data_IF_777494946624
#
_entry.id   IF_777494946624
#
_cell.length_a   1.000
_cell.length_b   1.000
_cell.length_c   1.000
_cell.angle_alpha   90.00
_cell.angle_beta   90.00
_cell.angle_gamma   90.00
#
_symmetry.space_group_name_H-M   'P 1'
#
loop_
_entity.id
_entity.type
_entity.pdbx_description
1 polymer ?
#
# COMPACT_ATOMS: atom_id res chain seq x y z
N UNK A 1 1.76 -7.13 12.84
CA UNK A 1 2.81 -7.49 11.20
C UNK A 1 2.16 -7.20 10.01
N UNK A 2 2.68 -6.89 9.01
CA UNK A 2 2.07 -6.82 8.00
C UNK A 2 1.75 -8.00 6.93
N UNK A 3 0.88 -7.72 6.16
CA UNK A 3 0.41 -9.41 5.06
C UNK A 3 1.98 -9.70 4.16
N UNK A 4 2.80 -8.57 4.25
CA UNK A 4 3.72 -9.09 3.51
C UNK A 4 5.19 -8.41 3.97
N UNK A 5 5.22 -8.85 4.95
CA UNK A 5 6.93 -8.50 5.49
C UNK A 5 7.85 -8.38 4.61
N UNK A 6 8.30 -8.99 3.43
CA UNK A 6 9.34 -8.37 2.37
C UNK A 6 9.06 -8.02 1.82
N UNK A 7 7.23 -7.26 1.50
CA UNK A 7 7.06 -6.14 0.56
C UNK A 7 7.63 -4.75 1.33
N UNK A 8 8.40 -3.81 0.93
CA UNK A 8 9.09 -2.75 1.40
C UNK A 8 8.08 -1.59 0.75
N UNK A 9 7.25 -0.33 1.89
CA UNK A 9 6.83 0.52 1.44
C UNK A 9 7.30 1.68 1.56
N UNK A 10 7.92 2.55 0.57
CA UNK A 10 8.46 4.09 1.74
C UNK A 10 7.12 5.02 2.03
N UNK A 11 6.78 5.26 3.02
CA UNK A 11 5.77 6.62 3.11
C UNK A 11 6.69 7.84 4.13
N UNK A 12 6.72 8.96 2.84
CA UNK A 12 7.27 9.95 3.72
C UNK A 12 6.09 10.98 3.74
N UNK A 13 6.40 11.91 5.11
CA UNK A 13 5.74 12.96 5.71
C UNK A 13 5.25 13.79 4.56
N UNK A 14 5.63 13.74 2.97
CA UNK A 14 5.27 14.29 1.97
C UNK A 14 4.24 14.26 1.11
N UNK A 15 3.68 12.51 1.31
CA UNK A 15 2.80 12.06 0.57
C UNK A 15 1.58 12.14 0.57
N UNK A 16 1.31 13.45 0.79
CA UNK A 16 0.11 13.84 0.78
C UNK A 16 -1.12 14.23 -0.26
N UNK A 17 -0.82 13.00 -1.24
CA UNK A 17 -1.45 12.65 -2.29
C UNK A 17 -1.51 11.02 -2.40
N UNK A 18 -2.91 10.66 -1.89
CA UNK A 18 -2.92 9.54 -2.37
C UNK A 18 -2.73 8.25 -3.67
N UNK A 19 -2.94 9.07 -4.63
CA UNK A 19 -2.46 8.10 -5.66
C UNK A 19 -1.42 7.81 -5.98
N UNK A 20 -0.29 8.21 -5.61
CA UNK A 20 1.09 8.59 -4.98
C UNK A 20 1.55 7.53 -4.47
N UNK A 21 0.53 7.32 -3.42
CA UNK A 21 0.63 5.66 -2.11
C UNK A 21 0.24 4.52 -3.20
N UNK A 22 -0.57 4.91 -3.61
CA UNK A 22 -1.84 3.72 -4.05
C UNK A 22 -0.69 3.01 -5.40
N UNK A 23 0.20 4.36 -6.39
CA UNK A 23 0.83 3.60 -7.16
C UNK A 23 1.90 3.14 -7.08
N UNK A 24 3.03 3.47 -5.95
CA UNK A 24 4.38 2.95 -5.28
C UNK A 24 3.69 1.63 -4.64
N UNK A 25 2.63 1.32 -4.13
CA UNK A 25 1.75 -0.03 -3.65
C UNK A 25 1.88 -1.14 -4.24
N UNK A 26 1.14 -0.40 -5.82
CA UNK A 26 1.22 -1.17 -6.69
C UNK A 26 1.90 -1.87 -7.54
N UNK A 27 3.55 -0.94 -7.44
CA UNK A 27 4.82 -0.99 -8.04
C UNK A 27 5.17 -2.13 -7.12
N UNK A 28 5.06 -2.20 -5.88
CA UNK A 28 5.77 -3.11 -4.80
C UNK A 28 5.02 -4.42 -5.22
N UNK A 29 3.88 -4.59 -5.15
CA UNK A 29 3.29 -5.85 -5.69
C UNK A 29 3.59 -6.65 -6.68
N UNK A 30 3.97 -5.63 -8.21
CA UNK A 30 4.42 -6.48 -9.52
C UNK A 30 5.53 -6.82 -9.06
N UNK A 31 6.49 -5.87 -8.46
CA UNK A 31 7.82 -6.50 -7.90
C UNK A 31 7.70 -7.81 -7.08
N UNK A 32 7.48 -8.04 -6.48
CA UNK A 32 7.01 -8.69 -5.97
C UNK A 32 5.84 -9.95 -6.34
N UNK A 33 5.39 -10.10 -7.41
CA UNK A 33 5.29 -11.42 -8.31
C UNK A 33 3.75 -11.83 -7.73
N UNK A 34 3.25 -10.61 -7.07
CA UNK A 34 1.65 -10.70 -6.31
C UNK A 34 0.61 -8.98 -7.03
N UNK A 35 0.79 -9.19 -8.20
CA UNK A 35 -0.37 -8.27 -8.59
C UNK A 35 -1.55 -8.68 -8.65
N UNK A 36 -1.77 -9.90 -8.67
CA UNK A 36 -3.47 -10.92 -8.71
C UNK A 36 -3.62 -9.68 -7.16
N UNK A 37 -3.23 -9.86 -6.16
CA UNK A 37 -3.57 -8.97 -4.91
C UNK A 37 -4.26 -7.56 -5.02
N UNK A 38 -3.62 -6.89 -6.27
CA UNK A 38 -3.67 -5.56 -6.22
C UNK A 38 -5.38 -5.14 -6.37
N UNK A 39 -6.17 -5.91 -6.57
CA UNK A 39 -7.50 -5.69 -6.57
C UNK A 39 -8.22 -5.65 -5.16
N UNK A 40 -8.02 -6.97 -4.32
CA UNK A 40 -8.16 -6.88 -3.15
C UNK A 40 -7.50 -5.41 -2.23
N UNK A 41 -5.96 -5.55 -2.11
CA UNK A 41 -5.52 -4.27 -1.68
C UNK A 41 -6.42 -3.01 -2.02
N UNK A 42 -6.18 -2.77 -3.00
CA UNK A 42 -6.68 -1.20 -3.55
C UNK A 42 -8.49 -0.72 -2.94
N UNK A 43 -9.18 -2.40 -3.25
CA UNK A 43 -10.99 -2.20 -2.71
C UNK A 43 -11.18 -1.92 -0.88
N UNK A 44 -9.74 -2.77 -0.13
CA UNK A 44 -9.72 -2.10 1.32
C UNK A 44 -8.93 -0.70 1.44
N UNK A 45 -8.11 -0.10 0.48
CA UNK A 45 -7.34 0.87 0.63
C UNK A 45 -8.49 2.60 0.16
N UNK A 46 -9.02 2.27 -0.71
CA UNK A 46 -9.97 3.63 -1.31
C UNK A 46 -11.62 3.07 -0.07
N UNK A 47 -11.61 2.29 0.46
CA UNK A 47 -12.91 2.15 1.37
C UNK A 47 -13.10 3.33 2.48
N UNK A 48 -12.36 3.88 2.57
CA UNK A 48 -12.86 5.42 3.67
C UNK A 48 -12.03 6.73 3.04
N UNK A 49 -10.84 7.04 3.99
CA UNK A 49 -10.33 8.14 3.88
C UNK A 49 -9.00 8.02 3.96
N UNK A 50 -8.14 9.08 4.10
CA UNK A 50 -6.80 8.94 4.11
C UNK A 50 -5.70 8.39 4.95
N UNK A 51 -6.57 8.63 6.14
CA UNK A 51 -5.93 7.77 7.97
C UNK A 51 -6.42 6.24 7.21
N UNK A 52 -7.71 6.10 6.81
CA UNK A 52 -7.44 4.22 6.65
C UNK A 52 -6.82 3.84 5.39
N UNK A 53 -6.25 4.35 4.61
CA UNK A 53 -5.49 4.41 3.25
C UNK A 53 -3.57 3.91 4.25
N UNK A 54 -3.49 5.25 4.79
CA UNK A 54 -2.32 4.53 5.78
C UNK A 54 -2.30 3.26 6.42
N UNK A 55 -3.37 3.38 6.91
CA UNK A 55 -4.08 2.33 7.66
C UNK A 55 -3.30 0.79 7.27
N UNK A 56 -4.15 0.59 6.42
CA UNK A 56 -4.25 -0.32 5.00
C UNK A 56 -2.87 -0.34 4.52
N UNK A 57 -1.84 0.48 4.07
CA UNK A 57 -0.87 0.26 3.88
C UNK A 57 0.09 -0.38 4.07
N UNK A 58 0.27 0.04 6.01
CA UNK A 58 0.97 -0.63 7.27
C UNK A 58 0.33 -1.88 7.26
N UNK A 59 -1.05 -2.26 7.25
CA UNK A 59 -1.50 -3.58 7.44
C UNK A 59 -0.82 -4.52 6.43
N UNK A 60 -0.55 -4.19 4.85
CA UNK A 60 -0.24 -5.08 3.60
C UNK A 60 1.43 -5.20 3.64
N UNK A 61 1.90 -3.93 3.78
CA UNK A 61 3.32 -3.78 3.65
C UNK A 61 4.19 -3.32 4.70
N UNK A 62 5.74 -3.75 4.71
CA UNK A 62 6.72 -3.50 5.25
C UNK A 62 6.53 -2.03 5.02
N UNK A 63 6.54 -0.93 5.64
CA UNK A 63 6.57 0.77 5.52
C UNK A 63 8.28 1.39 6.49
N UNK A 64 8.50 1.54 5.58
CA UNK A 64 10.22 2.65 5.90
C UNK A 64 9.77 3.95 5.76
#
# INVERSE_FOLDING_TARGET
MPKYPDIKVYLTNRDGNAFAILSRCKNALVLAGKEDKWSEFLTEATSADYPHLLVTVMKWFEVE
#
